data_IF_720734553655
#
_entry.id   IF_720734553655
#
_cell.length_a   1.000
_cell.length_b   1.000
_cell.length_c   1.000
_cell.angle_alpha   90.00
_cell.angle_beta   90.00
_cell.angle_gamma   90.00
#
_symmetry.space_group_name_H-M   'P 1'
#
loop_
_entity.id
_entity.type
_entity.pdbx_description
1 polymer ?
#
# COMPACT_ATOMS: atom_id res chain seq x y z
N UNK A 1 15.29 -2.19 8.07
CA UNK A 1 14.32 -1.19 8.62
C UNK A 1 13.99 0.38 8.11
N UNK A 2 13.54 0.17 6.52
CA UNK A 2 12.94 1.74 6.87
C UNK A 2 11.71 1.78 6.36
N UNK A 3 11.20 3.00 6.74
CA UNK A 3 9.50 3.00 6.98
C UNK A 3 9.32 4.51 6.52
N UNK A 4 8.10 3.98 5.94
CA UNK A 4 7.68 5.02 5.05
C UNK A 4 6.20 5.58 5.67
N UNK A 5 6.11 7.05 5.98
CA UNK A 5 4.98 7.71 6.43
C UNK A 5 4.36 8.85 5.41
N UNK A 6 3.23 7.92 5.14
CA UNK A 6 2.51 8.91 3.69
C UNK A 6 1.06 9.49 4.08
N UNK A 7 0.54 10.72 4.07
CA UNK A 7 -0.25 11.58 4.26
C UNK A 7 -1.53 11.37 2.67
N UNK A 8 -2.41 10.93 2.69
CA UNK A 8 -3.29 10.95 1.51
C UNK A 8 -4.64 10.57 1.72
N UNK A 9 -5.27 11.26 0.78
CA UNK A 9 -6.56 11.54 0.78
C UNK A 9 -7.29 10.39 -0.14
N UNK A 10 -7.88 9.18 0.28
CA UNK A 10 -8.23 8.55 -0.58
C UNK A 10 -9.50 8.78 -1.85
N UNK A 11 -9.99 10.17 -0.95
CA UNK A 11 -10.67 10.19 -2.26
C UNK A 11 -10.15 10.48 -3.25
N UNK A 12 -9.04 11.26 -3.55
CA UNK A 12 -8.05 11.54 -4.78
C UNK A 12 -6.87 10.40 -5.11
N UNK A 13 -6.36 9.54 -4.20
CA UNK A 13 -5.37 8.71 -4.84
C UNK A 13 -6.20 7.19 -4.05
N UNK A 14 -6.42 6.47 -4.88
CA UNK A 14 -6.61 4.85 -4.58
C UNK A 14 -5.63 4.14 -3.70
N UNK A 15 -5.91 3.55 -2.65
CA UNK A 15 -5.15 2.75 -1.48
C UNK A 15 -4.14 2.41 -2.42
N UNK A 16 -5.04 1.35 -2.80
CA UNK A 16 -4.20 0.50 -4.18
C UNK A 16 -2.90 1.11 -4.91
N UNK A 17 -2.95 2.05 -5.62
CA UNK A 17 -1.76 2.54 -6.50
C UNK A 17 -0.90 3.18 -4.88
N UNK A 18 -1.18 4.13 -3.86
CA UNK A 18 -0.46 4.61 -2.69
C UNK A 18 0.50 3.83 -2.20
N UNK A 19 -0.31 2.51 -2.16
CA UNK A 19 0.76 0.95 -1.83
C UNK A 19 1.59 1.16 -2.77
N UNK A 20 1.24 0.89 -4.04
CA UNK A 20 2.16 0.47 -4.65
C UNK A 20 3.47 1.30 -4.98
N UNK A 21 3.07 2.61 -5.02
CA UNK A 21 4.27 4.12 -4.87
C UNK A 21 5.28 4.11 -3.22
N UNK A 22 4.40 3.50 -2.78
CA UNK A 22 5.32 3.70 -1.12
C UNK A 22 6.43 2.96 -1.04
N UNK A 23 5.70 1.40 -1.50
CA UNK A 23 6.89 -0.02 -1.93
C UNK A 23 7.90 0.48 -3.13
N UNK A 24 7.61 1.14 -4.31
CA UNK A 24 8.59 1.65 -4.96
C UNK A 24 9.11 2.57 -4.66
N UNK A 25 8.56 3.55 -3.97
CA UNK A 25 9.38 4.80 -2.81
C UNK A 25 10.81 4.02 -2.30
N UNK A 26 10.24 2.93 -1.59
CA UNK A 26 10.99 2.25 -0.40
C UNK A 26 12.10 1.69 -1.52
N UNK A 27 11.66 0.59 -2.60
CA UNK A 27 12.79 0.07 -3.75
C UNK A 27 13.64 1.07 -3.99
N UNK A 28 13.28 2.09 -4.44
CA UNK A 28 14.25 3.31 -5.06
C UNK A 28 13.82 2.55 -6.82
N UNK A 29 12.82 2.18 -6.96
CA UNK A 29 12.19 1.22 -7.99
C UNK A 29 10.93 1.58 -8.80
N UNK A 30 10.72 1.60 -9.85
CA UNK A 30 9.73 2.05 -10.28
C UNK A 30 8.36 1.28 -10.09
N UNK A 31 7.46 1.22 -9.65
CA UNK A 31 6.00 0.82 -9.39
C UNK A 31 6.08 -0.24 -10.39
N UNK A 32 5.79 0.22 -11.83
CA UNK A 32 6.07 -1.28 -12.63
C UNK A 32 7.42 -2.50 -12.84
N UNK A 33 8.28 -1.82 -11.61
CA UNK A 33 9.01 -3.04 -11.60
C UNK A 33 8.99 -3.91 -10.07
N UNK A 34 8.14 -3.51 -9.33
CA UNK A 34 7.78 -4.14 -7.97
C UNK A 34 7.85 -5.54 -8.78
N UNK A 35 6.41 -5.60 -9.17
CA UNK A 35 5.97 -7.17 -9.68
C UNK A 35 6.88 -7.82 -10.42
N UNK A 36 7.45 -7.67 -11.30
CA UNK A 36 8.44 -8.67 -12.23
C UNK A 36 9.87 -8.63 -11.15
N UNK A 37 10.13 -7.84 -10.95
CA UNK A 37 11.70 -7.17 -10.60
C UNK A 37 11.68 -7.65 -8.80
N UNK A 38 10.90 -7.50 -8.03
CA UNK A 38 11.20 -7.67 -6.63
C UNK A 38 9.95 -9.10 -6.00
N UNK A 39 9.03 -9.83 -7.17
CA UNK A 39 7.90 -10.46 -6.82
C UNK A 39 6.39 -9.58 -6.03
N UNK A 40 6.60 -8.32 -5.73
CA UNK A 40 5.54 -7.71 -4.91
C UNK A 40 4.24 -7.59 -5.66
N UNK A 41 2.96 -8.31 -5.56
CA UNK A 41 2.01 -8.25 -6.22
C UNK A 41 0.90 -8.18 -5.02
N UNK A 42 0.69 -6.80 -4.94
CA UNK A 42 -0.55 -7.08 -4.06
C UNK A 42 -1.84 -7.60 -3.97
N UNK A 43 -2.07 -7.65 -5.42
CA UNK A 43 -3.22 -9.11 -5.80
C UNK A 43 -3.09 -10.43 -5.27
N UNK A 44 -1.54 -10.47 -5.03
CA UNK A 44 -1.75 -12.18 -4.21
C UNK A 44 -1.81 -11.72 -2.94
N UNK A 45 -1.97 -11.21 -1.84
CA UNK A 45 -2.23 -10.86 -0.25
C UNK A 45 -3.42 -10.48 -0.56
N UNK A 46 -4.00 -9.23 -1.64
CA UNK A 46 -5.39 -8.77 -1.09
C UNK A 46 -5.88 -8.17 -2.36
N UNK A 47 -7.27 -8.21 -2.53
CA UNK A 47 -7.69 -8.04 -3.98
C UNK A 47 -7.73 -6.15 -3.79
N UNK A 48 -7.10 -5.72 -4.81
CA UNK A 48 -6.94 -4.13 -4.82
C UNK A 48 -7.92 -3.11 -4.77
N UNK A 49 -8.68 -4.15 -5.56
CA UNK A 49 -10.48 -2.93 -5.50
C UNK A 49 -11.29 -3.35 -4.93
N UNK A 50 -11.33 -4.20 -3.75
CA UNK A 50 -12.03 -4.83 -2.45
C UNK A 50 -11.74 -3.88 -1.76
N UNK A 51 -10.26 -3.79 -1.21
CA UNK A 51 -9.42 -3.05 -0.67
C UNK A 51 -9.34 -1.38 -0.77
N UNK A 52 -9.52 -0.97 -2.03
CA UNK A 52 -9.91 0.05 -2.51
C UNK A 52 -11.41 0.59 -1.93
N UNK A 53 -12.28 0.00 -2.34
CA UNK A 53 -13.69 0.39 -2.11
C UNK A 53 -14.02 0.11 -0.30
N UNK A 54 -13.32 -0.45 0.61
CA UNK A 54 -13.16 -0.97 1.38
C UNK A 54 -12.67 0.68 2.43
N UNK A 55 -11.59 1.12 2.22
CA UNK A 55 -11.10 2.13 2.68
C UNK A 55 -12.15 3.37 2.16
N UNK A 56 -12.52 3.45 0.87
CA UNK A 56 -13.62 4.73 0.36
C UNK A 56 -14.30 4.64 0.96
N UNK A 57 -15.19 3.75 1.23
CA UNK A 57 -16.72 3.49 1.93
C UNK A 57 -16.66 3.78 3.20
N UNK A 58 -15.83 3.14 3.99
CA UNK A 58 -16.37 3.33 5.43
C UNK A 58 -14.97 4.47 6.00
N UNK A 59 -15.99 5.61 6.94
CA UNK A 59 -15.25 6.46 7.56
C UNK A 59 -13.77 6.22 8.50
N UNK A 60 -13.72 5.26 8.95
CA UNK A 60 -12.86 4.95 9.70
C UNK A 60 -12.39 3.61 9.76
N UNK A 61 -11.50 3.13 9.07
CA UNK A 61 -11.34 2.01 8.07
C UNK A 61 -9.67 2.50 8.56
N UNK A 62 -9.62 0.59 9.40
CA UNK A 62 -7.83 0.07 9.50
C UNK A 62 -7.72 -0.71 8.90
N UNK A 63 -6.81 -1.03 8.08
CA UNK A 63 -6.19 -2.08 7.55
C UNK A 63 -4.85 -2.44 7.36
N UNK A 64 -4.23 -3.65 8.31
CA UNK A 64 -2.89 -3.56 8.28
C UNK A 64 -2.75 -5.11 7.70
N UNK A 65 -2.05 -5.58 6.67
CA UNK A 65 -1.41 -6.97 6.21
C UNK A 65 0.05 -6.48 5.89
N UNK A 66 0.57 -7.54 5.47
CA UNK A 66 2.08 -7.82 5.11
C UNK A 66 1.65 -8.34 3.63
N UNK A 67 2.74 -7.41 2.72
CA UNK A 67 3.39 -8.11 1.67
C UNK A 67 4.84 -8.71 1.41
N UNK A 68 5.24 -9.49 1.42
CA UNK A 68 6.56 -9.94 1.07
C UNK A 68 7.19 -10.10 2.58
N UNK A 69 8.28 -9.26 2.83
CA UNK A 69 9.14 -8.59 3.48
C UNK A 69 8.45 -7.38 3.94
N UNK A 70 7.36 -6.25 3.42
CA UNK A 70 6.58 -5.52 3.64
C UNK A 70 5.44 -5.20 4.13
N UNK A 71 5.11 -4.56 5.67
CA UNK A 71 4.02 -4.42 6.41
C UNK A 71 3.70 -3.23 6.19
N UNK A 72 2.15 -3.44 5.65
CA UNK A 72 1.55 -2.39 5.35
C UNK A 72 0.53 -2.16 6.08
N UNK A 73 0.26 -0.46 6.23
CA UNK A 73 -0.87 0.00 7.38
C UNK A 73 -1.36 1.00 7.03
N UNK A 74 -2.87 0.84 6.49
CA UNK A 74 -3.45 2.08 6.20
C UNK A 74 -4.56 2.00 7.01
N UNK A 75 -5.05 3.65 7.35
CA UNK A 75 -5.81 4.54 7.84
C UNK A 75 -6.84 5.22 7.13
N UNK A 76 -7.92 5.57 7.94
CA UNK A 76 -8.40 6.76 7.06
C UNK A 76 -7.55 7.75 6.36
N UNK A 77 -6.64 8.71 6.25
CA UNK A 77 -5.63 9.38 6.06
C UNK A 77 -4.39 9.06 6.22
N UNK A 78 -3.64 7.76 6.24
CA UNK A 78 -2.00 7.66 6.73
C UNK A 78 -1.90 6.19 5.93
N UNK A 79 -0.74 6.08 5.46
CA UNK A 79 -0.41 4.85 5.18
C UNK A 79 1.36 4.81 5.73
N UNK A 80 1.48 3.41 6.32
CA UNK A 80 2.72 3.08 6.88
C UNK A 80 3.04 1.93 5.64
N UNK A 81 4.69 1.79 5.33
CA UNK A 81 4.75 0.75 4.93
C UNK A 81 6.00 0.77 6.08
N UNK A 82 6.51 0.04 6.55
CA UNK A 82 7.72 -1.37 6.84
C UNK A 82 8.31 -2.07 6.31
N UNK A 83 9.83 -1.89 6.13
CA UNK A 83 10.21 -3.15 6.00
C UNK A 83 10.77 -3.62 7.10
N UNK A 84 10.54 -5.03 7.29
CA UNK A 84 11.06 -6.55 8.21
C UNK A 84 11.99 -7.02 8.25
#
# INVERSE_FOLDING_TARGET
MNTEHLEYEWSETPPSIAIIEAIASLENCPSTELGPTHGIVLSDTIDPEALDRLVTTGESVSVAFSVGEYDVKLTEKMLLVRDT
#
